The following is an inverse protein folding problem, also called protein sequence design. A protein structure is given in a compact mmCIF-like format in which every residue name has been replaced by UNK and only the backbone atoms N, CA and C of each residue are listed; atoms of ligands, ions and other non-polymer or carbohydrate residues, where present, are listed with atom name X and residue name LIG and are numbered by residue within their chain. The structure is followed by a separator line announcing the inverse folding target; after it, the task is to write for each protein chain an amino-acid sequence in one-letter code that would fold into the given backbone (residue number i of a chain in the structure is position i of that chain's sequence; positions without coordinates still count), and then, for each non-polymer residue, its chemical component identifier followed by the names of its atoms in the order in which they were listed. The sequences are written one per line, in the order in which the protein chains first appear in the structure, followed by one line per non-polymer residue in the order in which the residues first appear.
data_IF_585183174725
#
_entry.id   IF_585183174725
#
_cell.length_a   1.000
_cell.length_b   1.000
_cell.length_c   1.000
_cell.angle_alpha   90.00
_cell.angle_beta   90.00
_cell.angle_gamma   90.00
#
_symmetry.space_group_name_H-M   'P 1'
#
loop_
_entity.id
_entity.type
_entity.pdbx_description
1 polymer ?
#
# COMPACT_ATOMS: atom_id res chain seq x y z
N UNK A 1 30.63 -74.13 18.41
CA UNK A 1 31.61 -72.74 18.70
C UNK A 1 30.22 -71.81 18.48
N UNK A 2 30.35 -70.70 19.13
CA UNK A 2 29.50 -69.86 19.24
C UNK A 2 27.87 -69.70 18.60
N UNK A 3 26.93 -68.84 19.33
CA UNK A 3 26.66 -68.01 20.66
C UNK A 3 25.10 -67.58 20.36
N UNK A 4 24.56 -67.31 20.87
CA UNK A 4 23.04 -67.58 21.66
C UNK A 4 22.39 -66.04 21.16
N UNK A 5 20.99 -65.86 20.90
CA UNK A 5 20.57 -64.91 20.61
C UNK A 5 19.55 -64.35 19.72
N UNK A 6 18.07 -64.37 20.05
CA UNK A 6 17.31 -63.80 20.81
C UNK A 6 17.34 -62.82 20.88
N UNK A 7 15.48 -61.89 20.79
CA UNK A 7 15.05 -60.53 20.84
C UNK A 7 14.55 -59.71 20.08
N UNK A 8 13.06 -59.68 19.86
CA UNK A 8 12.77 -58.27 19.97
C UNK A 8 13.01 -57.25 18.90
N UNK A 9 12.27 -56.62 17.85
CA UNK A 9 11.07 -56.32 18.07
C UNK A 9 11.20 -54.69 18.47
N UNK A 10 10.56 -54.11 17.08
CA UNK A 10 10.62 -52.77 17.06
C UNK A 10 9.52 -52.39 16.18
N UNK A 11 8.13 -52.51 16.51
CA UNK A 11 7.26 -51.65 15.55
C UNK A 11 7.49 -50.06 16.02
N UNK A 12 7.72 -49.88 14.30
CA UNK A 12 8.20 -48.38 14.34
C UNK A 12 6.67 -47.90 14.30
N UNK A 13 6.62 -47.36 15.16
CA UNK A 13 5.35 -46.40 15.62
C UNK A 13 6.15 -45.25 14.44
N UNK A 14 5.36 -45.14 13.12
CA UNK A 14 5.63 -43.70 12.14
C UNK A 14 4.82 -42.74 13.20
N UNK A 15 5.94 -41.87 14.00
CA UNK A 15 5.12 -40.98 14.46
C UNK A 15 5.58 -40.10 13.52
N UNK A 16 4.39 -39.25 12.77
CA UNK A 16 4.14 -38.72 11.48
C UNK A 16 4.88 -37.48 13.10
N UNK A 17 5.92 -37.10 12.75
CA UNK A 17 6.42 -35.49 13.15
C UNK A 17 5.81 -34.70 12.52
N UNK A 18 4.66 -34.16 13.03
CA UNK A 18 3.85 -32.70 12.77
C UNK A 18 5.56 -31.93 12.26
N UNK A 19 5.98 -32.00 11.21
CA UNK A 19 6.67 -30.57 10.42
C UNK A 19 5.77 -29.24 10.64
N UNK A 20 6.67 -28.58 11.48
CA UNK A 20 5.81 -27.24 11.36
C UNK A 20 6.37 -26.45 10.21
N UNK A 21 5.38 -26.40 9.07
CA UNK A 21 5.60 -25.53 7.97
C UNK A 21 5.94 -24.39 8.65
N UNK A 22 7.62 -24.04 9.23
CA UNK A 22 8.40 -22.24 9.15
C UNK A 22 8.10 -22.10 7.69
N UNK A 23 7.02 -21.33 7.66
CA UNK A 23 7.27 -20.06 7.13
C UNK A 23 8.45 -19.14 7.65
N UNK A 24 9.56 -19.35 7.17
CA UNK A 24 10.60 -18.98 6.38
C UNK A 24 9.81 -17.94 5.41
N UNK A 25 9.72 -16.47 5.56
CA UNK A 25 9.05 -15.60 5.27
C UNK A 25 10.79 -15.33 4.44
N UNK A 26 10.78 -15.80 3.61
CA UNK A 26 12.54 -15.21 2.77
C UNK A 26 12.46 -13.69 2.63
N UNK A 27 12.89 -12.79 3.77
CA UNK A 27 13.24 -11.56 4.03
C UNK A 27 13.85 -11.45 2.95
N UNK A 28 13.13 -10.93 1.53
CA UNK A 28 14.13 -10.21 0.61
C UNK A 28 15.15 -9.05 0.87
N UNK A 29 16.18 -9.38 1.36
CA UNK A 29 17.52 -8.77 1.58
C UNK A 29 18.22 -9.14 0.65
N UNK A 30 17.82 -9.09 -0.92
CA UNK A 30 18.47 -8.50 -2.15
C UNK A 30 17.95 -6.58 -2.39
N UNK A 31 18.73 -5.96 -2.53
CA UNK A 31 18.86 -4.77 -2.73
C UNK A 31 18.02 -3.38 -2.60
N UNK A 32 18.34 -2.89 -1.74
CA UNK A 32 18.38 -1.24 -2.09
C UNK A 32 17.84 -0.74 -3.44
N UNK A 33 18.33 -1.08 -4.03
CA UNK A 33 17.50 -0.88 -5.95
C UNK A 33 16.19 -1.65 -6.27
N UNK A 34 15.46 -1.68 -4.96
CA UNK A 34 13.92 -0.92 -5.77
C UNK A 34 13.82 0.75 -5.72
N UNK A 35 14.19 1.21 -7.01
CA UNK A 35 14.65 2.29 -6.82
C UNK A 35 13.27 3.04 -7.25
N UNK A 36 13.21 4.46 -6.44
CA UNK A 36 12.37 5.49 -7.29
C UNK A 36 11.98 5.61 -8.56
N UNK A 37 13.16 5.42 -9.69
CA UNK A 37 13.52 5.14 -11.08
C UNK A 37 12.04 4.15 -11.37
N UNK A 38 12.89 2.49 -10.86
CA UNK A 38 11.84 1.76 -11.03
C UNK A 38 10.29 1.94 -10.98
N UNK A 39 9.62 2.47 -9.54
CA UNK A 39 8.18 2.80 -9.43
C UNK A 39 8.10 3.86 -10.90
N UNK A 40 8.94 4.87 -10.98
CA UNK A 40 8.14 6.12 -12.29
C UNK A 40 8.33 5.20 -13.08
N UNK A 41 9.32 4.65 -13.87
CA UNK A 41 9.18 3.35 -15.58
C UNK A 41 8.04 2.69 -15.25
N UNK A 42 7.67 2.02 -13.94
CA UNK A 42 6.57 1.24 -14.18
C UNK A 42 4.78 1.82 -14.21
N UNK A 43 5.01 3.04 -13.92
CA UNK A 43 3.65 4.11 -13.89
C UNK A 43 3.81 4.69 -15.47
N UNK A 44 4.64 5.25 -15.85
CA UNK A 44 5.12 5.96 -16.90
C UNK A 44 4.91 4.14 -18.35
N UNK A 45 4.74 3.52 -18.28
CA UNK A 45 4.37 1.90 -19.04
C UNK A 45 3.14 1.77 -18.83
N UNK A 46 2.56 2.30 -17.74
CA UNK A 46 1.40 1.78 -16.97
C UNK A 46 1.36 0.38 -16.41
N UNK A 47 2.34 -0.20 -16.27
CA UNK A 47 2.37 -1.26 -15.60
C UNK A 47 2.12 -1.24 -14.23
N UNK A 48 0.50 -1.10 -13.93
CA UNK A 48 -0.01 -0.95 -12.54
C UNK A 48 0.23 -2.00 -11.03
N UNK A 49 0.69 -3.17 -11.63
CA UNK A 49 0.71 -4.39 -10.56
C UNK A 49 2.29 -4.10 -10.51
N UNK A 50 3.02 -4.04 -11.21
CA UNK A 50 4.39 -3.29 -10.88
C UNK A 50 4.86 -2.50 -9.88
N UNK A 51 4.33 -1.26 -10.92
CA UNK A 51 4.32 0.11 -9.52
C UNK A 51 3.90 -0.33 -8.13
N UNK A 52 2.48 -1.06 -7.83
CA UNK A 52 1.85 -1.46 -6.86
C UNK A 52 2.84 -2.13 -5.97
N UNK A 53 3.48 -3.65 -6.63
CA UNK A 53 4.24 -4.12 -6.10
C UNK A 53 5.33 -3.34 -4.73
N UNK A 54 5.92 -2.82 -6.12
CA UNK A 54 7.08 -0.95 -5.56
C UNK A 54 6.73 -0.54 -4.56
N UNK A 55 5.50 -0.02 -4.21
CA UNK A 55 5.27 0.46 -3.62
C UNK A 55 4.57 0.25 -2.04
N UNK A 56 4.20 -1.34 -2.15
CA UNK A 56 3.93 -2.13 -1.12
C UNK A 56 4.97 -2.08 -0.29
N UNK A 57 6.19 -2.73 -1.02
CA UNK A 57 7.55 -3.17 -0.26
C UNK A 57 7.71 -1.13 0.03
N UNK A 58 8.36 -0.11 -0.27
CA UNK A 58 8.27 0.81 0.24
C UNK A 58 7.30 1.51 1.29
N UNK A 59 6.20 1.40 1.20
CA UNK A 59 5.15 1.43 2.35
C UNK A 59 5.67 1.08 3.30
N UNK A 60 5.42 -0.59 3.52
CA UNK A 60 6.11 -1.43 4.52
C UNK A 60 7.52 -0.46 4.92
N UNK A 61 8.27 -0.38 4.30
CA UNK A 61 9.39 0.81 4.86
C UNK A 61 8.85 1.99 5.85
N UNK A 62 8.25 2.38 5.53
CA UNK A 62 7.25 3.52 6.50
C UNK A 62 7.39 4.50 5.58
N UNK A 63 7.50 4.24 4.12
CA UNK A 63 7.34 5.75 3.24
C UNK A 63 5.91 5.95 3.08
N UNK A 64 5.37 7.27 3.83
CA UNK A 64 4.11 7.80 4.03
C UNK A 64 3.42 7.78 2.48
N UNK A 65 4.10 8.34 1.77
CA UNK A 65 3.49 8.14 0.60
C UNK A 65 3.10 7.10 -0.35
N UNK A 66 3.91 5.96 -0.15
CA UNK A 66 3.80 4.89 -0.80
C UNK A 66 2.51 4.01 -0.28
N UNK A 67 2.72 4.34 1.20
CA UNK A 67 1.23 3.98 2.23
C UNK A 67 0.16 4.77 1.73
N UNK A 68 -0.05 6.04 1.28
CA UNK A 68 -1.10 6.39 0.52
C UNK A 68 -1.40 5.95 -0.76
N UNK A 69 -0.85 5.16 -1.49
CA UNK A 69 -0.44 4.96 -2.78
C UNK A 69 -1.20 3.51 -3.06
N UNK A 70 -0.81 2.44 -1.94
CA UNK A 70 -1.22 1.60 -1.61
C UNK A 70 -2.55 1.05 -1.20
N UNK A 71 -2.92 2.46 -0.08
CA UNK A 71 -4.66 2.46 0.12
C UNK A 71 -5.06 3.02 -1.04
N UNK A 72 -4.55 3.92 -1.78
CA UNK A 72 -5.60 4.27 -3.39
C UNK A 72 -5.61 2.98 -4.51
N UNK A 73 -4.65 1.99 -4.30
CA UNK A 73 -4.33 0.68 -5.12
C UNK A 73 -5.64 -0.19 -4.60
N UNK A 74 -5.66 -0.35 -3.34
CA UNK A 74 -7.07 -1.09 -2.69
C UNK A 74 -8.29 -0.41 -2.59
N UNK A 75 -8.16 0.92 -2.91
CA UNK A 75 -9.71 1.62 -2.73
C UNK A 75 -10.00 1.27 -3.81
N UNK A 76 -9.24 1.33 -5.36
CA UNK A 76 -9.57 1.28 -6.95
C UNK A 76 -9.78 0.09 -7.36
N UNK A 77 -8.59 -0.95 -6.38
CA UNK A 77 -8.50 -2.18 -7.76
C UNK A 77 -7.57 -1.69 -8.53
N UNK A 78 -7.04 -3.18 -8.80
CA UNK A 78 -6.34 -3.28 -9.89
C UNK A 78 -6.93 -4.76 -10.90
N UNK A 79 -7.26 -4.72 -12.12
CA UNK A 79 -8.43 -5.87 -12.63
C UNK A 79 -7.42 -6.84 -12.85
N UNK A 80 -8.29 -8.41 -13.00
CA UNK A 80 -7.44 -9.64 -12.56
C UNK A 80 -6.02 -9.45 -11.35
N UNK A 81 -5.97 -8.40 -10.53
CA UNK A 81 -4.28 -8.33 -9.55
C UNK A 81 -4.90 -8.47 -7.80
N UNK A 82 -5.69 -7.15 -7.96
CA UNK A 82 -6.30 -6.52 -6.60
C UNK A 82 -8.06 -5.93 -6.53
N UNK A 83 -8.96 -7.06 -6.35
CA UNK A 83 -9.78 -6.16 -5.98
C UNK A 83 -10.01 -5.28 -5.20
N UNK A 84 -11.26 -4.06 -5.14
CA UNK A 84 -11.25 -3.55 -4.58
C UNK A 84 -11.56 -3.61 -2.94
N UNK A 85 -10.61 -3.19 -2.15
CA UNK A 85 -10.87 -3.63 -0.69
C UNK A 85 -10.71 -2.31 0.29
N UNK A 86 -11.94 -1.84 0.85
CA UNK A 86 -12.04 -0.12 1.35
C UNK A 86 -11.65 -0.45 2.35
N UNK A 87 -11.49 -1.73 3.46
CA UNK A 87 -10.97 -2.16 4.72
C UNK A 87 -9.20 -1.70 4.72
N UNK A 88 -8.55 -2.22 4.15
CA UNK A 88 -7.50 -2.22 3.83
C UNK A 88 -6.80 -0.69 3.18
N UNK A 89 -7.66 -0.02 2.15
CA UNK A 89 -7.59 1.43 1.71
C UNK A 89 -7.28 2.27 3.34
N UNK A 90 -8.66 2.12 4.26
CA UNK A 90 -8.56 3.14 5.15
C UNK A 90 -7.76 2.85 5.88
N UNK A 91 -6.98 1.77 6.75
CA UNK A 91 -6.09 1.22 7.27
C UNK A 91 -4.51 1.81 6.65
N UNK A 92 -4.36 1.29 5.08
CA UNK A 92 -3.24 1.90 4.70
C UNK A 92 -3.39 3.32 4.70
N UNK A 93 -4.43 4.10 4.68
CA UNK A 93 -4.59 5.50 4.23
C UNK A 93 -4.24 6.36 5.72
N UNK A 94 -4.61 5.80 6.64
CA UNK A 94 -4.42 6.27 8.35
C UNK A 94 -3.29 6.16 8.86
N UNK A 95 -2.38 4.76 7.88
CA UNK A 95 -0.62 4.94 8.63
C UNK A 95 -0.13 5.93 8.19
N UNK A 96 -0.34 6.43 6.57
CA UNK A 96 0.11 7.53 5.50
C UNK A 96 0.05 8.84 6.33
N UNK A 97 -1.04 9.51 7.36
CA UNK A 97 -1.05 10.10 7.88
C UNK A 97 -0.69 10.54 9.35
N UNK A 98 -0.07 8.77 9.63
CA UNK A 98 0.09 9.02 11.56
C UNK A 98 1.10 10.51 11.93
N UNK A 99 2.44 10.36 11.04
CA UNK A 99 3.17 11.17 11.55
C UNK A 99 3.13 12.99 10.57
N UNK A 100 2.26 12.33 9.59
CA UNK A 100 2.10 13.69 8.46
C UNK A 100 0.99 14.39 8.33
N UNK A 101 0.47 15.06 8.13
CA UNK A 101 -0.60 15.72 8.14
C UNK A 101 -0.67 16.33 6.97
N UNK A 102 -1.45 15.63 5.97
CA UNK A 102 -1.47 15.78 4.26
C UNK A 102 -3.11 16.35 4.37
N UNK A 103 -3.39 17.21 4.03
CA UNK A 103 -5.21 17.96 3.82
C UNK A 103 -5.94 17.19 3.04
N UNK A 104 -5.12 17.09 1.69
CA UNK A 104 -5.68 16.15 0.26
C UNK A 104 -5.79 14.58 1.20
N UNK A 105 -4.99 14.24 1.64
CA UNK A 105 -5.38 13.02 2.45
C UNK A 105 -6.66 12.53 2.89
N UNK A 106 -6.89 13.46 4.05
CA UNK A 106 -8.12 13.63 4.74
C UNK A 106 -8.94 13.53 3.96
N UNK A 107 -9.38 13.83 3.18
CA UNK A 107 -10.48 14.15 2.34
C UNK A 107 -10.89 12.43 1.91
N UNK A 108 -9.55 12.07 1.27
CA UNK A 108 -9.80 10.35 0.57
C UNK A 108 -10.19 9.78 2.03
N UNK A 109 -9.53 9.75 2.47
CA UNK A 109 -10.29 9.05 4.07
C UNK A 109 -11.76 8.87 4.53
N UNK A 110 -12.23 10.46 4.45
CA UNK A 110 -13.26 10.51 4.60
C UNK A 110 -14.29 9.71 3.61
N UNK A 111 -13.84 10.12 2.42
CA UNK A 111 -14.62 9.34 1.66
C UNK A 111 -14.97 8.08 1.73
N UNK A 112 -13.38 7.49 2.13
CA UNK A 112 -13.78 5.83 2.27
C UNK A 112 -14.27 5.23 3.39
N UNK A 113 -14.49 6.13 4.33
CA UNK A 113 -15.17 6.31 5.74
C UNK A 113 -16.51 6.37 4.88
N UNK A 114 -16.90 7.07 4.22
CA UNK A 114 -18.61 7.65 3.74
C UNK A 114 -18.98 6.03 3.28
N UNK A 115 -17.60 5.82 2.04
CA UNK A 115 -18.04 4.28 1.26
C UNK A 115 -18.33 2.73 1.91
N UNK A 116 -17.68 2.92 2.86
CA UNK A 116 -17.70 1.61 3.97
C UNK A 116 -18.91 1.13 4.82
N UNK A 117 -19.65 1.95 5.24
CA UNK A 117 -20.74 2.49 6.33
C UNK A 117 -20.47 1.79 7.48
N UNK A 118 -21.04 2.62 9.15
CA UNK A 118 -20.12 1.77 10.08
C UNK A 118 -19.80 0.59 11.11
N UNK A 119 -20.55 -0.51 9.91
CA UNK A 119 -20.16 -1.82 10.01
C UNK A 119 -18.59 -2.29 9.96
N UNK A 120 -18.52 -1.83 8.79
CA UNK A 120 -16.89 -2.20 8.51
C UNK A 120 -15.80 -0.92 8.93
N UNK A 121 -16.61 0.05 8.83
CA UNK A 121 -15.41 0.72 9.56
C UNK A 121 -14.94 0.72 10.99
N UNK A 122 -15.26 -0.51 12.25
CA UNK A 122 -14.60 -0.94 13.05
C UNK A 122 -13.57 -1.81 12.54
N UNK A 123 -13.98 -2.60 11.65
CA UNK A 123 -13.12 -3.31 10.90
C UNK A 123 -12.13 -2.67 10.45
N UNK A 124 -11.81 -1.80 9.55
CA UNK A 124 -10.91 -0.65 9.08
C UNK A 124 -9.96 -0.19 9.95
N UNK A 125 -10.55 0.65 11.23
CA UNK A 125 -10.05 1.62 12.53
C UNK A 125 -9.25 0.80 13.18
N UNK A 126 -9.72 -1.09 13.17
CA UNK A 126 -9.34 -1.98 14.24
C UNK A 126 -8.16 -2.77 13.23
N UNK A 127 -7.93 -2.64 11.79
CA UNK A 127 -6.51 -2.77 11.48
C UNK A 127 -5.61 -1.67 10.68
N UNK A 128 -6.33 -0.59 10.80
CA UNK A 128 -5.39 0.39 10.87
C UNK A 128 -4.33 0.42 12.27
N UNK A 129 -5.04 0.50 13.53
CA UNK A 129 -4.49 0.14 14.92
C UNK A 129 -3.62 -1.00 15.00
N UNK A 130 -3.52 -1.88 14.48
CA UNK A 130 -2.45 -3.28 13.90
C UNK A 130 -1.62 -2.36 12.84
N UNK A 131 -1.67 -1.74 11.74
CA UNK A 131 -0.41 -1.37 10.94
C UNK A 131 0.59 -0.29 11.72
N UNK A 132 -0.31 0.79 12.44
CA UNK A 132 0.33 1.27 13.37
C UNK A 132 1.38 0.92 14.26
N UNK A 133 0.96 -0.37 14.54
CA UNK A 133 2.14 -1.30 15.66
C UNK A 133 3.17 -1.75 14.91
N UNK A 134 2.57 -2.62 13.68
CA UNK A 134 3.49 -3.49 12.89
C UNK A 134 4.64 -2.90 11.55
N UNK A 135 3.93 -1.34 10.98
CA UNK A 135 4.88 -0.64 10.06
C UNK A 135 5.19 0.78 10.59
N UNK A 136 6.88 0.98 10.57
CA UNK A 136 7.12 2.14 10.52
C UNK A 136 6.16 3.28 9.58
N UNK A 137 6.27 5.17 9.77
CA UNK A 137 5.44 5.93 8.74
C UNK A 137 6.16 7.18 8.96
N UNK A 138 5.96 8.50 8.37
CA UNK A 138 6.41 9.00 7.82
C UNK A 138 8.25 9.45 7.26
N UNK A 139 8.32 8.52 6.80
CA UNK A 139 9.53 8.34 5.71
C UNK A 139 9.43 9.21 4.89
N UNK A 140 9.90 9.58 3.73
CA UNK A 140 9.92 9.75 2.21
C UNK A 140 10.94 9.24 1.69
N UNK A 141 10.57 8.00 1.02
CA UNK A 141 11.78 7.41 0.03
C UNK A 141 11.18 7.67 -1.72
N UNK A 142 10.18 7.99 -1.64
CA UNK A 142 9.64 8.40 -3.25
C UNK A 142 10.00 9.67 -2.99
N UNK A 143 11.12 10.13 -2.43
CA UNK A 143 10.60 11.86 -2.70
C UNK A 143 10.52 12.85 -3.98
N UNK A 144 11.63 12.47 -4.94
CA UNK A 144 11.63 13.83 -6.11
C UNK A 144 10.07 13.61 -6.77
N UNK A 145 10.07 12.68 -7.50
CA UNK A 145 9.02 12.43 -8.38
C UNK A 145 7.92 12.96 -8.47
N UNK A 146 6.98 12.56 -7.13
CA UNK A 146 5.68 12.30 -6.36
C UNK A 146 5.43 13.70 -6.61
N UNK A 147 7.05 14.69 -5.70
CA UNK A 147 7.06 15.95 -5.34
C UNK A 147 6.49 17.00 -6.31
N UNK A 148 6.99 16.67 -7.80
CA UNK A 148 6.96 17.31 -8.61
C UNK A 148 5.88 17.49 -9.38
N UNK A 149 5.33 15.81 -9.27
CA UNK A 149 3.56 16.07 -10.12
C UNK A 149 2.80 16.53 -9.10
N UNK A 150 2.75 16.07 -7.96
CA UNK A 150 2.05 16.80 -6.56
C UNK A 150 1.96 18.24 -6.37
N UNK A 151 2.77 18.89 -6.29
CA UNK A 151 3.28 20.12 -6.22
C UNK A 151 2.69 21.18 -6.92
N UNK A 152 3.48 20.64 -8.76
CA UNK A 152 2.54 21.08 -9.85
C UNK A 152 0.87 21.52 -9.74
N UNK A 153 0.77 20.16 -8.88
CA UNK A 153 -1.38 19.53 -9.21
C UNK A 153 -1.86 20.79 -7.87
N UNK A 154 -0.78 20.97 -6.81
CA UNK A 154 -0.92 21.86 -5.81
C UNK A 154 -0.85 23.51 -6.24
N UNK A 155 0.25 23.74 -7.00
CA UNK A 155 0.06 24.62 -7.65
C UNK A 155 -0.23 25.51 -8.62
N UNK A 156 -1.44 24.48 -8.95
CA UNK A 156 -2.27 24.93 -10.33
C UNK A 156 -3.35 25.12 -9.18
N UNK A 157 -3.53 24.30 -8.47
CA UNK A 157 -4.84 25.02 -7.62
C UNK A 157 -4.91 26.03 -6.93
N UNK A 158 -3.42 26.57 -6.44
CA UNK A 158 -2.92 27.99 -5.91
C UNK A 158 -3.37 29.12 -7.05
N UNK A 159 -2.77 28.72 -8.11
CA UNK A 159 -3.11 29.73 -9.25
C UNK A 159 -4.60 29.52 -9.64
N UNK A 160 -5.72 28.53 -9.93
CA UNK A 160 -7.04 29.26 -10.23
C UNK A 160 -7.87 30.04 -8.44
N UNK A 161 -6.59 30.05 -7.88
CA UNK A 161 -7.60 31.04 -6.64
C UNK A 161 -6.68 31.80 -6.18
N UNK A 162 -5.75 32.04 -6.52
CA UNK A 162 -5.37 33.68 -6.27
C UNK A 162 -5.69 34.98 -7.46
N UNK A 163 -6.32 34.44 -8.42
CA UNK A 163 -7.22 34.89 -9.66
C UNK A 163 -8.20 35.51 -9.42
N UNK A 164 -8.97 36.03 -8.53
CA UNK A 164 -10.02 36.51 -8.42
C UNK A 164 -10.31 37.34 -9.68
N UNK A 165 -11.23 37.27 -10.86
CA UNK A 165 -11.77 37.92 -12.10
C UNK A 165 -10.90 37.68 -13.00
N UNK A 166 -11.40 36.82 -14.27
CA UNK A 166 -11.30 36.97 -15.42
C UNK A 166 -10.32 35.67 -16.35
N UNK A 167 -10.41 34.44 -15.64
CA UNK A 167 -9.85 33.74 -16.75
C UNK A 167 -10.66 32.28 -16.43
N UNK A 168 -12.01 32.26 -17.67
CA UNK A 168 -13.12 31.14 -17.35
C UNK A 168 -12.57 29.66 -18.04
N UNK A 169 -11.73 29.70 -18.98
CA UNK A 169 -11.90 29.53 -20.64
C UNK A 169 -10.44 28.16 -20.35
N UNK A 170 -9.06 28.08 -19.25
CA UNK A 170 -8.35 26.95 -19.47
C UNK A 170 -8.32 26.39 -17.84
N UNK A 171 -9.15 26.51 -16.69
CA UNK A 171 -9.21 25.27 -15.72
C UNK A 171 -9.70 24.05 -16.49
N UNK A 172 -9.99 23.97 -17.25
CA UNK A 172 -10.86 22.45 -17.59
C UNK A 172 -9.74 21.54 -17.91
N UNK A 173 -8.45 21.74 -18.03
CA UNK A 173 -7.31 20.24 -18.54
C UNK A 173 -6.82 20.00 -16.74
N UNK A 174 -6.95 20.61 -15.71
CA UNK A 174 -6.96 19.85 -14.51
C UNK A 174 -7.79 18.58 -14.29
N UNK A 175 -8.46 18.13 -14.81
CA UNK A 175 -9.53 16.95 -14.35
C UNK A 175 -9.16 15.62 -15.34
N UNK A 176 -8.01 15.72 -16.22
CA UNK A 176 -7.58 14.44 -17.00
C UNK A 176 -6.95 13.75 -16.02
N UNK A 177 -5.87 13.95 -15.46
CA UNK A 177 -4.72 13.25 -14.31
C UNK A 177 -5.31 12.51 -13.46
N UNK A 178 -6.31 13.01 -13.08
CA UNK A 178 -7.25 12.48 -11.90
C UNK A 178 -8.67 11.51 -12.75
N UNK A 179 -8.69 10.71 -13.30
CA UNK A 179 -9.95 9.94 -13.79
C UNK A 179 -9.74 8.80 -12.84
N UNK A 180 -10.16 9.02 -11.76
CA UNK A 180 -10.87 8.30 -10.79
C UNK A 180 -12.16 9.66 -10.20
N UNK A 181 -13.24 9.62 -10.84
CA UNK A 181 -14.72 10.13 -11.10
C UNK A 181 -15.16 10.71 -11.86
N UNK A 182 -16.21 9.47 -12.59
CA UNK A 182 -17.72 9.78 -13.05
C UNK A 182 -18.39 8.62 -14.13
N UNK A 183 -19.28 7.73 -12.42
CA UNK A 183 -20.33 7.77 -12.38
C UNK A 183 -20.70 6.97 -10.98
#
# INVERSE_FOLDING_TARGET
MKLKNSLLGLTFSFLITMQPQLLAEEKPTQGLEISLAKYSELEESGNKVGAFNVAYLMAQKGDDRAQFIVGAAYANGIPKHIEPDYVKAYAWMILSTSKRNGIGRKSAIRSIKKALGEDKLKQAELLAANFLQQYESGKRILSPIIITKMEQAEQDKKSCNQTGTKIKTNCSNARSHLKFDRN
#
